data_IF_992443372118
#
_entry.id   IF_992443372118
#
_cell.length_a   1.000
_cell.length_b   1.000
_cell.length_c   1.000
_cell.angle_alpha   90.00
_cell.angle_beta   90.00
_cell.angle_gamma   90.00
#
_symmetry.space_group_name_H-M   'P 1'
#
loop_
_entity.id
_entity.type
_entity.pdbx_description
1 polymer ?
#
# COMPACT_ATOMS: atom_id res chain seq x y z
N UNK A 1 -10.43 -13.26 -17.70
CA UNK A 1 -11.39 -13.33 -17.10
C UNK A 1 -11.06 -12.32 -16.10
N UNK A 2 -12.30 -11.22 -15.66
CA UNK A 2 -12.11 -9.91 -15.06
C UNK A 2 -11.87 -10.44 -13.19
N UNK A 3 -11.10 -10.14 -12.50
CA UNK A 3 -11.20 -10.53 -11.23
C UNK A 3 -11.73 -9.68 -10.26
N UNK A 4 -13.15 -9.69 -10.94
CA UNK A 4 -13.90 -8.74 -9.75
C UNK A 4 -13.92 -9.10 -8.41
N UNK A 5 -13.45 -8.49 -7.42
CA UNK A 5 -13.33 -8.80 -6.03
C UNK A 5 -15.43 -8.57 -5.47
N UNK A 6 -15.30 -9.50 -4.66
CA UNK A 6 -16.81 -8.87 -4.21
C UNK A 6 -16.69 -7.56 -3.47
N UNK A 7 -17.31 -6.49 -3.69
CA UNK A 7 -17.05 -5.26 -2.65
C UNK A 7 -17.07 -5.24 -1.06
N UNK A 8 -17.68 -6.81 -0.81
CA UNK A 8 -17.60 -6.49 1.04
C UNK A 8 -16.25 -7.57 1.16
N UNK A 9 -15.54 -8.47 -0.07
CA UNK A 9 -14.42 -8.42 0.39
C UNK A 9 -13.16 -7.55 0.16
N UNK A 10 -13.25 -6.34 -0.67
CA UNK A 10 -12.23 -5.64 -0.82
C UNK A 10 -12.41 -4.47 0.69
N UNK A 11 -13.21 -4.30 1.22
CA UNK A 11 -13.83 -3.70 2.15
C UNK A 11 -13.23 -4.40 3.34
N UNK A 12 -13.16 -5.62 3.57
CA UNK A 12 -12.87 -6.20 4.28
C UNK A 12 -11.11 -6.24 4.54
N UNK A 13 -10.65 -6.72 3.31
CA UNK A 13 -8.99 -6.40 3.32
C UNK A 13 -8.77 -5.15 3.54
N UNK A 14 -9.09 -4.08 3.21
CA UNK A 14 -8.74 -2.71 3.32
C UNK A 14 -8.69 -2.66 4.65
N UNK A 15 -10.05 -2.87 5.77
CA UNK A 15 -9.81 -2.40 7.50
C UNK A 15 -8.87 -3.01 7.81
N UNK A 16 -8.82 -4.23 7.46
CA UNK A 16 -7.67 -5.68 7.98
C UNK A 16 -6.29 -4.95 7.33
N UNK A 17 -5.89 -4.41 6.18
CA UNK A 17 -5.00 -4.26 6.48
C UNK A 17 -4.77 -2.68 6.98
N UNK A 18 -5.81 -1.95 6.86
CA UNK A 18 -5.35 -0.79 7.68
C UNK A 18 -5.03 -0.72 9.14
N UNK A 19 -5.55 -1.23 9.35
CA UNK A 19 -5.32 -1.79 11.19
C UNK A 19 -3.61 -2.71 11.07
N UNK A 20 -3.26 -3.11 10.27
CA UNK A 20 -2.33 -4.05 10.37
C UNK A 20 -1.59 -2.48 9.91
N UNK A 21 -1.31 -1.78 9.36
CA UNK A 21 -0.66 -0.35 8.89
C UNK A 21 -0.88 0.48 10.18
N UNK A 22 -1.52 0.30 10.80
CA UNK A 22 -2.05 1.67 11.68
C UNK A 22 -0.90 0.85 13.11
N UNK A 23 -1.15 -0.28 13.37
CA UNK A 23 -0.53 -1.19 14.13
C UNK A 23 1.15 -0.74 14.33
N UNK A 24 1.69 -1.09 12.95
CA UNK A 24 2.96 -0.80 12.72
C UNK A 24 3.29 0.81 13.08
N UNK A 25 2.52 2.06 12.71
CA UNK A 25 2.31 3.06 12.87
C UNK A 25 2.27 3.60 14.07
N UNK A 26 1.62 2.59 14.90
CA UNK A 26 1.72 3.08 16.20
C UNK A 26 3.16 2.75 16.96
N UNK A 27 3.99 1.31 16.61
CA UNK A 27 4.73 0.82 17.10
C UNK A 27 6.09 1.81 16.70
N UNK A 28 6.35 2.46 15.41
CA UNK A 28 6.96 2.94 15.47
C UNK A 28 7.00 4.18 15.86
N UNK A 29 6.03 5.03 16.29
CA UNK A 29 5.73 6.23 17.06
C UNK A 29 6.46 6.29 18.41
N UNK A 30 6.28 5.25 19.02
CA UNK A 30 6.28 4.75 20.30
C UNK A 30 8.17 4.54 20.57
N UNK A 31 8.34 3.79 19.39
CA UNK A 31 9.77 3.33 19.35
C UNK A 31 11.03 5.03 19.02
N UNK A 32 10.21 5.60 18.56
CA UNK A 32 10.92 7.32 18.09
C UNK A 32 10.59 8.20 19.70
N UNK A 33 9.81 8.02 20.39
CA UNK A 33 9.46 8.63 21.37
C UNK A 33 8.38 9.40 20.72
N UNK A 34 7.29 9.56 19.96
CA UNK A 34 6.96 10.52 19.75
C UNK A 34 4.99 9.96 19.98
N UNK A 35 4.63 10.06 21.03
CA UNK A 35 3.17 9.12 21.13
C UNK A 35 2.50 9.63 20.95
N UNK A 36 2.61 11.65 21.30
CA UNK A 36 2.07 12.23 21.19
C UNK A 36 1.51 12.80 19.76
N UNK A 37 1.93 12.42 18.25
CA UNK A 37 2.06 12.00 17.59
C UNK A 37 0.79 10.93 16.91
N UNK A 38 0.16 10.14 17.49
CA UNK A 38 -0.33 9.22 17.32
C UNK A 38 -2.07 9.49 17.20
N UNK A 39 -2.20 9.39 16.32
CA UNK A 39 -3.80 10.28 16.08
C UNK A 39 -4.63 9.18 15.15
N UNK A 40 -5.82 9.01 15.32
CA UNK A 40 -6.77 8.46 15.10
C UNK A 40 -7.22 8.76 13.61
N UNK A 41 -6.87 9.50 12.70
CA UNK A 41 -7.18 10.23 11.79
C UNK A 41 -6.06 9.56 10.53
N UNK A 42 -5.16 8.69 11.50
CA UNK A 42 -4.30 7.50 10.52
C UNK A 42 -4.76 6.31 10.76
N UNK A 43 -5.88 5.98 11.18
CA UNK A 43 -6.98 4.93 10.96
C UNK A 43 -7.74 4.94 9.60
N UNK A 44 -8.14 6.29 8.91
CA UNK A 44 -8.47 6.89 7.87
C UNK A 44 -7.76 6.69 6.88
N UNK A 45 -6.50 7.33 6.88
CA UNK A 45 -5.65 7.48 6.25
C UNK A 45 -4.63 5.95 5.92
N UNK A 46 -4.67 4.77 6.65
CA UNK A 46 -4.11 3.60 6.86
C UNK A 46 -5.33 2.94 5.78
N UNK A 47 -6.84 2.83 5.77
CA UNK A 47 -7.39 2.20 5.16
C UNK A 47 -7.30 2.41 3.51
N UNK A 48 -7.18 3.90 3.47
CA UNK A 48 -7.32 5.24 2.54
C UNK A 48 -5.76 4.15 1.65
N UNK A 49 -5.00 4.25 2.17
CA UNK A 49 -3.74 3.64 1.58
C UNK A 49 -3.85 2.08 1.02
N UNK A 50 -4.64 1.27 2.42
CA UNK A 50 -4.80 -0.14 1.50
C UNK A 50 -5.44 -0.18 0.00
N UNK A 51 -6.32 0.60 -0.36
CA UNK A 51 -7.31 0.83 -1.70
C UNK A 51 -6.07 0.47 -3.07
N UNK A 52 -4.87 1.72 -3.35
CA UNK A 52 -4.08 1.06 -4.23
C UNK A 52 -3.53 -0.15 -4.18
N UNK A 53 -3.34 -0.83 -2.72
CA UNK A 53 -2.59 -2.20 -2.48
C UNK A 53 -3.43 -3.02 -3.05
N UNK A 54 -4.01 -3.44 -2.65
CA UNK A 54 -5.56 -4.03 -2.87
C UNK A 54 -5.96 -4.18 -4.49
N UNK A 55 -6.50 -2.74 -4.88
CA UNK A 55 -6.73 -2.84 -6.22
C UNK A 55 -5.47 -3.32 -7.49
N UNK A 56 -4.29 -2.74 -7.07
CA UNK A 56 -2.85 -3.09 -8.03
C UNK A 56 -2.95 -4.51 -7.91
N UNK A 57 -2.70 -5.32 -6.91
CA UNK A 57 -3.19 -6.96 -6.93
C UNK A 57 -4.34 -7.31 -8.05
N UNK A 58 -4.99 -6.70 -7.43
CA UNK A 58 -6.82 -7.46 -8.44
C UNK A 58 -6.52 -7.04 -9.69
N UNK A 59 -5.79 -6.17 -10.23
CA UNK A 59 -6.13 -4.93 -11.67
C UNK A 59 -4.80 -5.98 -12.19
N UNK A 60 -3.89 -5.53 -11.62
CA UNK A 60 -2.62 -6.00 -13.18
C UNK A 60 -2.50 -7.52 -13.25
N UNK A 61 -2.15 -7.71 -14.46
CA UNK A 61 -2.02 -9.08 -14.78
C UNK A 61 -0.43 -9.89 -13.88
N UNK A 62 -1.07 -11.35 -13.08
CA UNK A 62 0.11 -11.85 -12.91
C UNK A 62 1.51 -12.07 -13.78
N UNK A 63 1.53 -11.77 -15.08
CA UNK A 63 2.38 -11.73 -16.17
C UNK A 63 3.23 -10.45 -15.52
N UNK A 64 2.93 -9.68 -15.50
CA UNK A 64 3.50 -8.60 -14.79
C UNK A 64 4.35 -9.00 -13.51
N UNK A 65 5.72 -8.57 -13.66
CA UNK A 65 7.13 -8.70 -12.24
C UNK A 65 6.44 -8.09 -11.45
N UNK A 66 6.24 -8.84 -10.21
CA UNK A 66 5.37 -8.45 -9.03
C UNK A 66 6.40 -6.94 -8.49
N UNK A 67 7.62 -6.93 -8.47
CA UNK A 67 8.48 -5.70 -8.36
C UNK A 67 8.20 -4.72 -9.31
N UNK A 68 7.52 -3.93 -10.69
CA UNK A 68 6.88 -3.59 -11.07
C UNK A 68 5.73 -3.19 -10.82
N UNK A 69 4.50 -4.18 -10.17
CA UNK A 69 3.14 -3.94 -9.59
C UNK A 69 3.53 -2.76 -7.87
N UNK A 70 4.78 -3.78 -7.62
CA UNK A 70 4.91 -2.87 -6.47
C UNK A 70 5.37 -1.35 -6.27
N UNK A 71 6.30 -1.41 -7.50
CA UNK A 71 6.72 0.34 -7.74
C UNK A 71 5.55 1.35 -7.91
N UNK A 72 4.91 0.73 -8.92
CA UNK A 72 3.77 1.21 -9.32
C UNK A 72 2.74 1.23 -8.43
N UNK A 73 2.13 1.09 -7.51
CA UNK A 73 1.41 0.81 -6.33
C UNK A 73 2.43 1.62 -5.24
N UNK A 74 3.66 1.71 -4.60
CA UNK A 74 3.85 2.71 -4.27
C UNK A 74 4.13 3.95 -4.20
N UNK A 75 4.35 4.31 -5.68
CA UNK A 75 4.08 5.59 -6.28
C UNK A 75 2.48 6.44 -5.94
N UNK A 76 1.49 5.51 -6.42
CA UNK A 76 0.15 5.61 -6.06
C UNK A 76 -0.21 5.91 -4.52
N UNK A 77 0.48 5.11 -3.74
CA UNK A 77 0.34 5.03 -2.20
C UNK A 77 1.31 6.53 -1.63
N UNK A 78 2.59 6.86 -2.44
CA UNK A 78 3.25 8.24 -2.04
C UNK A 78 2.49 9.39 -2.27
N UNK A 79 1.94 8.90 -3.84
CA UNK A 79 0.69 10.64 -3.83
C UNK A 79 -0.49 10.64 -3.20
N UNK A 80 -1.35 9.24 -2.47
CA UNK A 80 -2.52 9.16 -1.88
C UNK A 80 -1.89 10.26 -0.51
N UNK A 81 -0.75 9.80 0.21
CA UNK A 81 0.06 10.02 1.25
C UNK A 81 0.14 11.42 1.26
N UNK A 82 0.80 11.74 0.01
CA UNK A 82 1.20 13.36 -0.36
C UNK A 82 -0.33 14.33 -0.46
N UNK A 83 -1.39 13.98 -0.67
CA UNK A 83 -2.70 14.09 -0.59
C UNK A 83 -3.10 14.43 0.93
N UNK A 84 -3.10 13.35 1.66
CA UNK A 84 -3.24 13.01 3.01
C UNK A 84 -2.65 14.08 3.59
N UNK A 85 -1.50 14.66 3.74
CA UNK A 85 -0.43 15.35 4.17
C UNK A 85 -0.67 16.56 3.93
N UNK A 86 -1.32 17.24 2.95
CA UNK A 86 -1.31 18.43 2.45
C UNK A 86 -3.06 19.33 2.98
N UNK A 87 -3.99 17.44 3.24
CA UNK A 87 -5.21 18.14 3.76
C UNK A 87 -4.92 18.35 5.27
N UNK A 88 -4.03 17.00 6.19
CA UNK A 88 -4.33 16.67 7.48
C UNK A 88 -3.14 17.69 8.29
N UNK A 89 -2.22 17.52 7.82
CA UNK A 89 -0.81 18.38 8.13
C UNK A 89 -0.86 20.08 7.81
N UNK A 90 -1.02 20.72 6.44
CA UNK A 90 -1.30 21.68 6.32
C UNK A 90 -2.59 22.76 6.12
N UNK A 91 -3.41 22.32 5.79
CA UNK A 91 -5.16 22.66 5.84
C UNK A 91 -5.22 22.39 6.79
N UNK A 92 -5.69 21.26 7.53
CA UNK A 92 -6.00 21.17 8.89
C UNK A 92 -5.20 21.15 10.22
N UNK A 93 -4.01 21.33 9.83
CA UNK A 93 -2.97 21.92 11.18
C UNK A 93 -2.89 20.97 12.66
N UNK A 94 -3.03 19.52 11.80
CA UNK A 94 -3.54 18.16 12.61
C UNK A 94 -1.73 17.69 12.99
N UNK A 95 -1.18 18.33 12.52
CA UNK A 95 0.78 17.81 12.65
C UNK A 95 0.78 16.13 13.11
N UNK A 96 0.40 15.33 12.46
CA UNK A 96 -0.14 13.54 12.46
C UNK A 96 1.70 13.15 12.23
N UNK A 97 2.26 13.67 10.88
CA UNK A 97 3.32 13.48 10.67
C UNK A 97 4.45 14.58 9.74
N UNK A 98 5.50 14.64 10.26
CA UNK A 98 6.57 15.44 9.44
C UNK A 98 7.68 15.42 9.41
N UNK A 99 8.23 14.61 7.84
CA UNK A 99 9.57 14.44 7.28
C UNK A 99 10.25 15.73 6.53
N UNK A 100 9.95 16.60 7.15
CA UNK A 100 11.32 18.17 6.94
C UNK A 100 12.57 17.44 7.41
N UNK A 101 12.81 17.11 8.37
CA UNK A 101 13.97 16.48 8.47
C UNK A 101 14.59 15.43 7.90
N UNK A 102 13.83 14.74 6.94
CA UNK A 102 14.13 13.85 6.32
C UNK A 102 14.80 13.72 4.92
N UNK A 103 16.04 13.36 4.54
CA UNK A 103 16.45 13.58 3.12
C UNK A 103 15.14 13.10 2.05
N UNK A 104 15.44 14.47 0.78
CA UNK A 104 14.54 14.20 -0.34
C UNK A 104 13.06 14.78 0.51
N UNK A 105 12.80 15.08 1.08
CA UNK A 105 11.57 15.52 1.22
C UNK A 105 10.46 16.54 0.29
N UNK A 106 9.06 16.14 0.07
CA UNK A 106 8.27 17.07 -0.60
C UNK A 106 7.25 17.84 0.28
N UNK A 107 8.05 19.53 1.17
CA UNK A 107 7.23 19.95 2.11
C UNK A 107 6.58 19.19 3.27
N UNK A 108 7.66 18.48 3.82
CA UNK A 108 7.66 17.87 4.88
C UNK A 108 6.21 16.39 5.15
N UNK A 109 5.84 16.55 3.65
CA UNK A 109 4.36 15.57 3.53
C UNK A 109 5.16 13.93 3.20
N UNK A 110 5.99 13.89 2.51
CA UNK A 110 6.41 12.76 1.48
C UNK A 110 7.93 12.97 1.64
N UNK A 111 8.84 11.69 1.86
CA UNK A 111 9.94 11.72 1.72
C UNK A 111 10.48 10.64 0.81
N UNK A 112 11.75 9.98 0.19
CA UNK A 112 12.12 9.26 -0.29
C UNK A 112 12.48 7.84 0.80
N UNK A 113 12.85 7.90 1.88
CA UNK A 113 13.17 7.14 2.02
C UNK A 113 11.79 6.19 2.81
N UNK A 114 10.85 6.94 3.03
CA UNK A 114 9.48 6.42 3.43
C UNK A 114 8.68 6.05 2.03
N UNK A 115 8.97 6.57 1.00
CA UNK A 115 8.27 5.66 -0.40
C UNK A 115 9.95 4.71 -0.23
N UNK A 116 10.23 4.47 -0.10
CA UNK A 116 11.20 2.81 -0.38
C UNK A 116 10.57 1.69 0.58
N UNK A 117 10.21 2.63 1.56
CA UNK A 117 9.09 1.63 3.08
C UNK A 117 7.76 1.41 1.88
N UNK A 118 7.33 1.94 1.73
CA UNK A 118 6.73 1.76 0.62
C UNK A 118 6.17 1.00 -0.97
N UNK A 119 7.30 0.84 -0.85
CA UNK A 119 8.13 -0.17 -1.97
C UNK A 119 7.79 -1.47 -1.05
N UNK A 120 8.94 -1.74 -0.34
CA UNK A 120 8.55 -2.59 0.68
C UNK A 120 7.26 -3.53 0.89
N UNK A 121 6.63 -2.35 1.25
CA UNK A 121 5.26 -2.78 2.10
C UNK A 121 4.49 -3.36 0.91
N UNK A 122 4.54 -2.58 -0.02
CA UNK A 122 4.18 -3.18 -1.44
C UNK A 122 4.14 -4.33 -2.00
N UNK A 123 5.40 -4.65 -1.80
CA UNK A 123 6.17 -6.39 -2.15
C UNK A 123 5.59 -7.01 -1.35
N UNK A 124 4.53 -6.90 -0.11
CA UNK A 124 4.53 -8.01 0.68
C UNK A 124 3.41 -7.95 0.91
N UNK A 125 2.17 -6.73 1.27
CA UNK A 125 0.75 -6.70 1.15
C UNK A 125 0.05 -7.41 -0.40
N UNK A 126 0.77 -6.99 -1.34
CA UNK A 126 0.24 -7.00 -2.67
C UNK A 126 0.17 -8.96 -2.55
N UNK A 127 0.75 -9.99 -2.35
CA UNK A 127 0.77 -11.24 -2.47
C UNK A 127 -0.05 -11.83 -1.36
N UNK A 128 -0.09 -10.93 0.08
CA UNK A 128 -1.28 -11.17 0.93
C UNK A 128 -2.49 -11.03 0.84
N UNK A 129 -2.67 -9.79 0.37
CA UNK A 129 -3.91 -9.42 -0.27
C UNK A 129 -4.88 -10.43 -1.35
N UNK A 130 -3.84 -10.61 -2.22
CA UNK A 130 -4.47 -11.89 -3.41
C UNK A 130 -4.31 -13.41 -2.82
N UNK A 131 -3.58 -13.45 -1.58
CA UNK A 131 -3.78 -14.89 -0.83
C UNK A 131 -5.07 -14.94 -0.06
N UNK A 132 -5.20 -13.77 0.29
CA UNK A 132 -6.09 -13.56 1.60
C UNK A 132 -7.68 -13.72 0.52
N UNK A 133 -7.87 -12.96 -0.58
CA UNK A 133 -8.72 -13.42 -1.55
C UNK A 133 -9.35 -15.04 -2.02
N UNK A 134 -7.68 -15.75 -2.31
CA UNK A 134 -7.93 -16.87 -2.65
C UNK A 134 -8.84 -17.40 -1.76
N UNK A 135 -8.22 -17.38 -0.37
CA UNK A 135 -8.56 -18.18 0.12
C UNK A 135 -10.48 -18.14 0.78
N UNK A 136 -10.70 -16.91 0.47
CA UNK A 136 -11.99 -16.47 0.61
C UNK A 136 -13.04 -16.78 -1.19
N UNK A 137 -12.64 -16.25 -2.07
CA UNK A 137 -13.45 -16.66 -3.56
C UNK A 137 -12.44 -17.61 -4.08
N UNK A 138 -11.95 -18.56 -3.94
CA UNK A 138 -11.14 -19.60 -4.65
C UNK A 138 -10.50 -19.14 -5.95
N UNK A 139 -10.60 -19.47 -6.96
CA UNK A 139 -10.05 -19.80 -8.06
C UNK A 139 -8.46 -19.74 -8.45
N UNK A 140 -8.08 -19.71 -9.25
CA UNK A 140 -6.37 -19.59 -9.28
C UNK A 140 -4.99 -19.05 -8.44
N UNK A 141 -4.23 -19.62 -8.26
CA UNK A 141 -3.34 -19.92 -6.92
C UNK A 141 -2.56 -18.70 -7.92
N UNK A 142 -2.44 -17.28 -6.56
CA UNK A 142 -1.78 -16.33 -7.06
C UNK A 142 -0.39 -17.05 -7.15
N UNK A 143 0.22 -16.41 -8.45
CA UNK A 143 1.84 -16.46 -9.25
C UNK A 143 2.41 -15.51 -9.51
N UNK A 144 3.28 -14.92 -9.18
CA UNK A 144 4.14 -14.13 -9.23
C UNK A 144 5.27 -14.40 -10.13
N UNK A 145 5.75 -13.05 -11.31
CA UNK A 145 6.80 -13.59 -11.48
C UNK A 145 8.15 -12.16 -10.99
N UNK A 146 9.38 -12.63 -11.56
CA UNK A 146 10.21 -12.15 -10.47
C UNK A 146 10.89 -11.11 -12.17
N UNK A 147 10.34 -11.59 -13.46
CA UNK A 147 11.08 -11.04 -14.88
C UNK A 147 10.33 -11.08 -15.93
N UNK A 148 10.26 -10.25 -16.69
CA UNK A 148 9.26 -10.36 -17.99
C UNK A 148 9.38 -11.53 -18.94
N UNK A 149 9.03 -12.30 -18.83
CA UNK A 149 9.12 -13.95 -19.65
C UNK A 149 8.19 -13.33 -20.33
N UNK A 150 8.54 -13.34 -22.17
CA UNK A 150 7.65 -13.58 -23.16
C UNK A 150 6.84 -14.86 -23.09
N UNK A 151 6.26 -15.37 -22.60
CA UNK A 151 5.06 -16.29 -22.93
C UNK A 151 5.64 -16.57 -24.58
N UNK A 152 6.98 -18.13 -25.12
CA UNK A 152 6.81 -18.79 -25.98
C UNK A 152 5.54 -19.11 -26.55
N UNK A 153 4.99 -18.60 -27.49
CA UNK A 153 4.14 -19.32 -27.93
C UNK A 153 4.30 -20.45 -28.51
N UNK A 154 4.08 -21.91 -27.58
CA UNK A 154 4.35 -23.15 -28.62
C UNK A 154 3.30 -23.38 -29.44
N UNK A 155 4.38 -23.20 -30.79
CA UNK A 155 3.57 -23.39 -32.07
C UNK A 155 3.59 -25.03 -32.16
N UNK A 156 2.00 -25.37 -31.89
CA UNK A 156 2.13 -26.51 -32.77
C UNK A 156 1.13 -26.66 -33.73
#
# INVERSE_FOLDING_TARGET
>A
MTRWSKPALSMLLWTWGGAVYFFLEVAYKLARGEPERISWTMVAVAVLLCIPVERCGAELPWACPLWLQALACAALVTAVELVAGLVLNVWLELDVWDYSGLPLNLWGQICLPFSAVWFALCLTFIPVFDWLRWTVEGGEWPSYRLWWTQRKEATE
#
